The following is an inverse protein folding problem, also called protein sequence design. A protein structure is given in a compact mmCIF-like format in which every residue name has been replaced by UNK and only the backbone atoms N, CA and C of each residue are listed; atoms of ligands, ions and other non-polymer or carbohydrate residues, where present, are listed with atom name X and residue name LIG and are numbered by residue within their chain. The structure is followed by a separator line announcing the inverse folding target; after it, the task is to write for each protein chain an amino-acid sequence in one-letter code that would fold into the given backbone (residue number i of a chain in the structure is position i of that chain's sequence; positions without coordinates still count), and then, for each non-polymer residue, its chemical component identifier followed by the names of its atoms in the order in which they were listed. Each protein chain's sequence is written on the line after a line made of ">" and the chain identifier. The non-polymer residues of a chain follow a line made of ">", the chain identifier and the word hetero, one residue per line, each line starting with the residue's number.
data_IF_679515591342
#
_entry.id   IF_679515591342
#
_cell.length_a   1.000
_cell.length_b   1.000
_cell.length_c   1.000
_cell.angle_alpha   90.00
_cell.angle_beta   90.00
_cell.angle_gamma   90.00
#
_symmetry.space_group_name_H-M   'P 1'
#
loop_
_entity.id
_entity.type
_entity.pdbx_description
1 polymer ?
#
# COMPACT_ATOMS: atom_id res chain seq x y z
N UNK A 1 3.91 9.78 9.13
CA UNK A 1 4.28 9.81 7.67
C UNK A 1 5.80 9.69 7.37
N UNK A 2 5.77 9.15 6.48
CA UNK A 2 7.24 8.79 6.12
C UNK A 2 7.69 9.92 4.85
N UNK A 3 8.89 10.47 4.53
CA UNK A 3 9.23 10.78 3.11
C UNK A 3 10.37 10.11 2.63
N UNK A 4 10.38 8.93 1.63
CA UNK A 4 11.90 8.96 1.39
C UNK A 4 12.45 9.21 -0.35
N UNK A 5 13.34 10.01 -0.13
CA UNK A 5 13.89 10.24 -1.73
C UNK A 5 15.09 9.76 -2.36
N UNK A 6 14.57 8.90 -3.25
CA UNK A 6 15.39 8.18 -4.60
C UNK A 6 16.08 9.46 -5.38
N UNK A 7 17.32 9.96 -4.80
CA UNK A 7 17.85 10.51 -5.79
C UNK A 7 18.20 10.47 -7.36
N UNK A 8 18.35 9.53 -7.39
CA UNK A 8 19.14 8.32 -8.57
C UNK A 8 17.73 8.51 -9.79
N UNK A 9 16.58 7.59 -9.05
CA UNK A 9 15.41 7.90 -10.21
C UNK A 9 14.75 9.06 -10.02
N UNK A 10 15.39 10.42 -9.34
CA UNK A 10 14.58 11.51 -9.24
C UNK A 10 12.80 11.60 -8.76
N UNK A 11 12.53 10.96 -7.15
CA UNK A 11 11.24 10.18 -6.89
C UNK A 11 11.13 10.61 -5.54
N UNK A 12 10.08 11.31 -4.92
CA UNK A 12 9.96 11.79 -4.17
C UNK A 12 8.48 10.46 -3.44
N UNK A 13 8.87 9.81 -2.51
CA UNK A 13 7.87 8.97 -2.03
C UNK A 13 7.34 9.52 -0.70
N UNK A 14 6.10 9.56 -0.54
CA UNK A 14 5.39 10.15 0.84
C UNK A 14 4.36 8.90 1.10
N UNK A 15 5.02 8.26 2.55
CA UNK A 15 4.14 7.42 3.00
C UNK A 15 3.21 8.06 3.81
N UNK A 16 1.34 7.71 4.23
CA UNK A 16 0.95 7.99 4.92
C UNK A 16 -0.21 7.34 5.07
N UNK A 17 -0.33 7.45 6.95
CA UNK A 17 -1.42 6.44 7.37
C UNK A 17 -2.58 6.76 6.98
N UNK A 18 -3.54 5.88 7.65
CA UNK A 18 -5.30 5.59 7.09
C UNK A 18 -5.76 7.50 7.61
N UNK A 19 -4.90 7.82 8.93
CA UNK A 19 -5.90 8.56 9.90
C UNK A 19 -5.13 10.07 8.87
N UNK A 20 -4.14 10.35 8.62
CA UNK A 20 -2.66 11.14 8.12
C UNK A 20 -3.56 11.03 6.39
N UNK A 21 -3.96 10.54 5.73
CA UNK A 21 -4.18 10.75 4.45
C UNK A 21 -5.95 11.35 4.69
N UNK A 22 -6.16 11.40 5.73
CA UNK A 22 -8.11 12.03 6.35
C UNK A 22 -7.78 13.39 6.85
N UNK A 23 -6.70 13.83 7.05
CA UNK A 23 -6.27 15.10 7.57
C UNK A 23 -6.46 16.28 6.66
N UNK A 24 -7.24 16.80 6.56
CA UNK A 24 -7.23 17.81 5.52
C UNK A 24 -6.13 19.08 5.67
N UNK A 25 -5.48 19.72 7.17
CA UNK A 25 -4.67 20.22 7.29
C UNK A 25 -2.83 19.70 6.73
N UNK A 26 -3.00 18.14 7.16
CA UNK A 26 -1.13 17.45 6.83
C UNK A 26 -1.38 17.91 4.74
N UNK A 27 -2.86 17.85 4.30
CA UNK A 27 -3.02 17.64 3.15
C UNK A 27 -2.59 19.33 2.49
N UNK A 28 -3.11 20.33 3.17
CA UNK A 28 -2.47 21.69 2.62
C UNK A 28 -1.19 21.96 2.94
N UNK A 29 -0.94 21.54 4.14
CA UNK A 29 1.18 21.99 4.45
C UNK A 29 1.48 20.87 2.73
N UNK A 30 1.46 19.77 2.21
CA UNK A 30 2.13 18.79 1.04
C UNK A 30 1.84 19.95 0.59
N UNK A 31 0.40 20.68 0.31
CA UNK A 31 0.86 20.90 -1.41
C UNK A 31 1.79 21.54 -1.74
N UNK A 32 2.45 22.91 -1.07
CA UNK A 32 3.59 23.80 -1.27
C UNK A 32 4.67 22.75 -1.38
N UNK A 33 4.93 21.94 -1.16
CA UNK A 33 5.98 20.75 -0.86
C UNK A 33 6.39 20.05 -2.29
N UNK A 34 4.97 19.87 -2.20
CA UNK A 34 4.93 18.72 -3.42
C UNK A 34 5.26 19.22 -4.89
N UNK A 35 4.53 20.86 -4.58
CA UNK A 35 4.93 21.91 -5.93
C UNK A 35 6.82 21.93 -5.94
N UNK A 36 6.97 22.09 -4.75
CA UNK A 36 8.76 22.24 -4.54
C UNK A 36 9.50 21.51 -5.52
N UNK A 37 9.00 19.96 -4.94
CA UNK A 37 9.88 18.93 -5.61
C UNK A 37 9.61 18.69 -6.88
N UNK A 38 8.22 18.94 -7.29
CA UNK A 38 7.64 19.04 -9.02
C UNK A 38 8.66 19.72 -10.06
N UNK A 39 8.80 21.18 -9.42
CA UNK A 39 9.77 22.14 -9.97
C UNK A 39 11.10 21.75 -9.92
N UNK A 40 11.18 21.00 -9.12
CA UNK A 40 12.89 20.28 -9.06
C UNK A 40 13.03 19.23 -10.49
N UNK A 41 11.91 18.89 -11.05
CA UNK A 41 11.55 17.70 -11.72
C UNK A 41 11.32 16.16 -11.11
N UNK A 42 11.41 16.45 -9.98
CA UNK A 42 10.86 15.03 -8.68
C UNK A 42 9.52 14.37 -9.27
N UNK A 43 9.51 13.32 -9.76
CA UNK A 43 8.58 12.70 -9.43
C UNK A 43 7.81 12.40 -7.99
N UNK A 44 6.95 12.69 -7.26
CA UNK A 44 6.44 12.64 -6.11
C UNK A 44 5.24 11.81 -6.29
N UNK A 45 5.29 11.05 -5.70
CA UNK A 45 4.48 9.48 -5.50
C UNK A 45 3.96 9.41 -3.94
N UNK A 46 2.43 9.87 -3.30
CA UNK A 46 1.66 9.46 -2.34
C UNK A 46 1.39 8.17 -2.10
N UNK A 47 1.71 7.75 -1.26
CA UNK A 47 0.84 6.46 -0.58
C UNK A 47 0.10 6.37 0.49
N UNK A 48 -1.21 6.48 0.26
CA UNK A 48 -1.95 6.34 1.46
C UNK A 48 -2.21 4.54 1.72
N UNK A 49 -1.80 4.49 3.11
CA UNK A 49 -2.93 2.94 3.68
C UNK A 49 -3.89 2.92 3.79
N UNK A 50 -4.36 1.50 3.64
CA UNK A 50 -5.76 0.99 3.10
C UNK A 50 -6.24 1.29 4.69
N UNK A 51 -7.55 0.90 5.06
CA UNK A 51 -8.58 0.96 6.14
C UNK A 51 -8.69 -0.59 6.66
N UNK A 52 -8.20 -2.11 5.80
CA UNK A 52 -8.51 -3.42 6.04
C UNK A 52 -6.63 -3.36 7.13
N UNK A 53 -7.10 -4.30 8.45
CA UNK A 53 -6.69 -4.54 9.29
C UNK A 53 -5.59 -6.00 8.65
N UNK A 54 -4.26 -5.98 8.20
CA UNK A 54 -2.92 -6.75 7.71
C UNK A 54 -3.36 -7.89 8.10
N UNK A 55 -3.30 -8.36 9.44
CA UNK A 55 -3.44 -9.85 9.93
C UNK A 55 -4.31 -10.40 9.85
N UNK A 56 -6.07 -9.50 10.16
CA UNK A 56 -7.23 -10.20 9.67
C UNK A 56 -7.49 -10.92 7.97
N UNK A 57 -6.72 -9.73 6.96
CA UNK A 57 -7.07 -9.47 6.08
C UNK A 57 -5.92 -11.12 4.99
N UNK A 58 -4.93 -10.79 5.69
CA UNK A 58 -3.93 -12.30 5.57
C UNK A 58 -4.28 -13.80 6.50
N UNK A 59 -4.93 -13.75 6.95
CA UNK A 59 -5.18 -14.92 7.61
C UNK A 59 -6.34 -15.43 7.18
N UNK A 60 -7.16 -14.59 6.80
CA UNK A 60 -8.58 -15.18 5.63
C UNK A 60 -8.47 -15.31 4.66
N UNK A 61 -7.24 -14.93 3.88
CA UNK A 61 -6.53 -15.18 2.53
C UNK A 61 -5.91 -16.38 2.73
N UNK A 62 -4.97 -17.02 3.59
CA UNK A 62 -4.33 -17.83 3.59
C UNK A 62 -4.93 -18.92 4.05
N UNK A 63 -6.45 -18.78 5.40
CA UNK A 63 -7.76 -19.83 5.40
C UNK A 63 -8.13 -20.31 3.98
N UNK A 64 -8.52 -19.25 3.39
CA UNK A 64 -9.02 -19.34 2.08
C UNK A 64 -8.33 -20.34 1.01
N UNK A 65 -6.88 -19.99 0.82
CA UNK A 65 -6.02 -20.81 0.19
C UNK A 65 -6.19 -21.70 0.55
N UNK A 66 -5.77 -22.33 1.56
CA UNK A 66 -5.30 -23.83 2.47
C UNK A 66 -7.22 -24.12 2.27
N UNK A 67 -7.76 -23.94 2.60
CA UNK A 67 -9.70 -24.95 1.93
C UNK A 67 -9.48 -25.02 0.82
N UNK A 68 -8.84 -24.15 -0.71
CA UNK A 68 -8.73 -24.40 -2.14
C UNK A 68 -7.96 -25.56 -2.09
N UNK A 69 -6.65 -25.32 -1.79
CA UNK A 69 -6.01 -26.33 -2.07
C UNK A 69 -5.99 -27.40 -1.26
N UNK A 70 -6.70 -27.96 -0.49
CA UNK A 70 -7.13 -29.27 0.28
C UNK A 70 -8.22 -29.38 -0.61
N UNK A 71 -9.50 -28.66 -1.21
CA UNK A 71 -10.74 -29.19 -1.49
C UNK A 71 -10.07 -30.04 -3.29
N UNK A 72 -8.81 -28.85 -3.83
CA UNK A 72 -8.56 -29.56 -5.24
C UNK A 72 -7.84 -31.08 -4.76
N UNK A 73 -6.99 -30.56 -3.75
CA UNK A 73 -6.31 -32.24 -3.82
C UNK A 73 -7.29 -33.64 -3.19
N UNK A 74 -8.53 -32.90 -2.26
CA UNK A 74 -9.43 -34.09 -2.83
C UNK A 74 -10.04 -34.56 -3.75
N UNK A 75 -10.35 -33.56 -4.66
CA UNK A 75 -10.85 -33.88 -6.52
C UNK A 75 -9.95 -34.68 -7.44
N UNK A 76 -8.53 -34.31 -6.90
CA UNK A 76 -7.39 -35.26 -7.58
C UNK A 76 -7.20 -37.02 -7.28
N UNK A 77 -7.64 -36.43 -6.14
CA UNK A 77 -7.38 -38.14 -5.06
C UNK A 77 -8.71 -39.16 -5.10
N UNK A 78 -9.97 -38.38 -5.62
CA UNK A 78 -11.38 -39.00 -5.69
C UNK A 78 -11.58 -39.79 -7.15
N UNK A 79 -10.23 -39.62 -8.18
CA UNK A 79 -10.02 -40.25 -9.81
C UNK A 79 -9.24 -41.64 -9.33
N UNK A 80 -8.43 -42.15 -8.25
CA UNK A 80 -7.96 -42.99 -8.12
C UNK A 80 -8.96 -44.39 -7.70
#
# INVERSE_FOLDING_TARGET
>A
MEVNLDQENKIVEIWLTHSESQDEELRQILKPQIAEYHQKKFLVVVYESGKADLFETTRDLLQHNLHLSASKAAKEGIIA
#
